data_IF_492711455924
#
_entry.id   IF_492711455924
#
_cell.length_a   1.000
_cell.length_b   1.000
_cell.length_c   1.000
_cell.angle_alpha   90.00
_cell.angle_beta   90.00
_cell.angle_gamma   90.00
#
_symmetry.space_group_name_H-M   'P 1'
#
loop_
_entity.id
_entity.type
_entity.pdbx_description
1 polymer ?
#
# COMPACT_ATOMS: atom_id res chain seq x y z
N UNK A 1 24.04 -20.61 18.35
CA UNK A 1 23.91 -20.16 16.46
C UNK A 1 24.62 -21.33 15.65
N UNK A 2 23.65 -22.36 14.97
CA UNK A 2 24.46 -23.23 14.26
C UNK A 2 24.61 -22.36 12.81
N UNK A 3 26.00 -22.80 11.93
CA UNK A 3 26.18 -22.56 10.55
C UNK A 3 25.48 -23.43 10.11
N UNK A 4 24.46 -22.86 9.22
CA UNK A 4 24.20 -23.94 8.46
C UNK A 4 24.52 -23.19 6.88
N UNK A 5 25.83 -24.13 6.13
CA UNK A 5 26.18 -24.37 5.08
C UNK A 5 24.81 -24.36 3.61
N UNK A 6 24.48 -23.64 2.85
CA UNK A 6 23.68 -23.30 1.89
C UNK A 6 24.47 -22.90 0.61
N UNK A 7 24.28 -24.30 -0.42
CA UNK A 7 24.79 -24.17 -1.92
C UNK A 7 23.43 -22.91 -2.51
N UNK A 8 24.04 -21.70 -2.88
CA UNK A 8 23.30 -21.25 -3.77
C UNK A 8 23.25 -21.50 -5.31
N UNK A 9 22.12 -21.30 -5.94
CA UNK A 9 22.01 -21.50 -7.26
C UNK A 9 23.26 -21.34 -8.51
N UNK A 10 23.88 -20.79 -8.06
CA UNK A 10 25.85 -20.46 -8.93
C UNK A 10 26.57 -21.64 -7.97
N UNK A 11 26.37 -22.36 -7.24
CA UNK A 11 27.55 -23.36 -6.71
C UNK A 11 28.27 -22.57 -5.26
N UNK A 12 27.75 -21.58 -5.21
CA UNK A 12 28.66 -20.70 -4.18
C UNK A 12 28.24 -21.06 -2.31
N UNK A 13 29.06 -21.86 -1.92
CA UNK A 13 28.82 -22.04 -0.42
C UNK A 13 28.57 -20.58 0.27
N UNK A 14 27.58 -20.23 0.87
CA UNK A 14 27.61 -18.96 1.56
C UNK A 14 26.83 -19.61 3.24
N UNK A 15 27.64 -19.06 4.36
CA UNK A 15 27.59 -19.62 5.67
C UNK A 15 26.51 -18.12 6.12
N UNK A 16 25.35 -19.06 6.07
CA UNK A 16 23.87 -17.88 6.73
C UNK A 16 23.55 -18.71 8.32
N UNK A 17 24.42 -17.21 9.11
CA UNK A 17 23.61 -17.31 10.78
C UNK A 17 22.52 -17.51 11.13
N UNK A 18 21.92 -18.82 10.90
CA UNK A 18 20.64 -19.45 11.14
C UNK A 18 19.82 -18.59 12.65
N UNK A 19 19.64 -17.36 13.21
CA UNK A 19 19.15 -17.24 14.52
C UNK A 19 17.88 -18.81 14.85
N UNK A 20 18.71 -19.35 15.81
CA UNK A 20 17.35 -20.81 15.67
C UNK A 20 16.20 -20.39 16.13
N UNK A 21 15.42 -19.80 15.34
CA UNK A 21 13.73 -18.95 15.64
C UNK A 21 13.31 -19.74 14.74
N UNK A 22 12.73 -21.05 14.39
CA UNK A 22 11.42 -21.63 13.56
C UNK A 22 10.62 -20.77 13.29
N UNK A 23 10.44 -20.58 12.15
CA UNK A 23 8.90 -20.24 12.38
C UNK A 23 7.14 -20.95 12.57
N UNK A 24 7.62 -21.88 13.06
CA UNK A 24 7.06 -22.43 13.98
C UNK A 24 6.80 -22.04 15.48
N UNK A 25 7.49 -21.81 16.26
CA UNK A 25 7.78 -21.72 17.57
C UNK A 25 6.99 -20.23 17.29
N UNK A 26 7.29 -19.00 16.44
CA UNK A 26 6.72 -17.62 16.25
C UNK A 26 4.77 -18.34 15.66
N UNK A 27 4.49 -19.41 15.19
CA UNK A 27 3.24 -19.91 14.95
C UNK A 27 2.34 -20.20 16.37
N UNK A 28 3.43 -20.27 17.20
CA UNK A 28 2.34 -21.25 18.88
C UNK A 28 2.75 -20.10 19.47
N UNK A 29 3.11 -18.83 19.46
CA UNK A 29 3.30 -17.68 19.92
C UNK A 29 2.09 -16.69 19.50
N UNK A 30 1.57 -16.83 18.14
CA UNK A 30 0.89 -16.30 17.36
C UNK A 30 -0.84 -16.12 18.84
N UNK A 31 -0.96 -15.19 19.51
CA UNK A 31 -2.18 -15.16 19.91
C UNK A 31 -3.15 -14.11 19.41
N UNK A 32 -4.50 -15.12 19.10
CA UNK A 32 -5.55 -14.46 17.95
C UNK A 32 -6.30 -13.86 19.18
N UNK A 33 -6.40 -12.16 19.29
CA UNK A 33 -6.60 -10.92 19.95
C UNK A 33 -8.31 -11.14 19.27
N UNK A 34 -9.18 -11.33 20.36
CA UNK A 34 -11.01 -11.17 19.55
C UNK A 34 -11.25 -9.20 20.13
N UNK A 35 -11.26 -8.55 19.30
CA UNK A 35 -11.85 -7.65 19.56
C UNK A 35 -13.14 -7.51 19.41
N UNK A 36 -13.60 -6.65 20.25
CA UNK A 36 -15.11 -5.99 20.23
C UNK A 36 -15.31 -5.66 18.76
N UNK A 37 -16.43 -5.50 18.70
CA UNK A 37 -16.89 -4.19 17.17
C UNK A 37 -16.88 -2.74 17.48
N UNK A 38 -16.80 -2.27 18.67
CA UNK A 38 -15.71 -0.94 18.89
C UNK A 38 -14.54 -0.82 19.06
N UNK A 39 -14.24 -1.67 19.87
CA UNK A 39 -12.29 -1.84 19.72
C UNK A 39 -12.05 -1.98 18.15
N UNK A 40 -13.08 -2.75 17.06
CA UNK A 40 -12.45 -3.02 15.72
C UNK A 40 -12.07 -1.75 14.97
N UNK A 41 -13.72 -1.40 15.70
CA UNK A 41 -14.16 0.31 14.52
C UNK A 41 -12.46 1.50 15.08
N UNK A 42 -11.99 1.39 16.44
CA UNK A 42 -11.00 2.05 16.51
C UNK A 42 -9.83 1.84 16.33
N UNK A 43 -9.52 0.31 16.55
CA UNK A 43 -8.43 -0.42 16.13
C UNK A 43 -8.45 0.05 13.79
N UNK A 44 -9.13 -0.13 13.26
CA UNK A 44 -9.46 0.52 11.95
C UNK A 44 -8.99 1.68 12.15
N UNK A 45 -9.35 2.67 12.52
CA UNK A 45 -9.28 4.23 12.54
C UNK A 45 -7.70 4.15 12.83
N UNK A 46 -7.08 3.71 13.50
CA UNK A 46 -5.43 3.72 13.94
C UNK A 46 -4.82 3.35 13.07
N UNK A 47 -4.84 1.92 12.25
CA UNK A 47 -4.78 1.55 10.92
C UNK A 47 -4.58 1.86 9.59
N UNK A 48 -5.84 2.86 9.63
CA UNK A 48 -5.77 3.80 8.47
C UNK A 48 -4.88 5.02 8.85
N UNK A 49 -5.12 5.54 9.55
CA UNK A 49 -4.22 6.88 9.89
C UNK A 49 -2.96 6.72 9.98
N UNK A 50 -2.22 5.12 10.45
CA UNK A 50 -0.83 4.75 10.24
C UNK A 50 -0.45 4.73 9.04
N UNK A 51 -1.61 3.70 8.14
CA UNK A 51 -1.42 3.76 6.49
C UNK A 51 -0.81 5.39 5.98
N UNK A 52 -1.95 6.00 6.41
CA UNK A 52 -1.58 7.53 5.88
C UNK A 52 -0.41 8.19 6.20
N UNK A 53 0.12 8.11 7.08
CA UNK A 53 1.13 8.54 8.01
C UNK A 53 2.36 7.82 6.99
N UNK A 54 2.40 6.85 7.30
CA UNK A 54 3.36 5.94 6.54
C UNK A 54 3.62 6.31 5.24
N UNK A 55 2.69 6.34 4.15
CA UNK A 55 2.49 6.77 3.18
C UNK A 55 3.39 8.68 2.83
N UNK A 56 2.77 9.04 3.53
CA UNK A 56 3.02 10.40 3.39
C UNK A 56 4.70 10.45 3.84
N UNK A 57 5.15 9.53 4.81
CA UNK A 57 6.60 9.81 4.94
C UNK A 57 7.48 9.26 3.96
N UNK A 58 6.70 8.54 3.34
CA UNK A 58 7.78 7.71 1.73
C UNK A 58 7.42 8.53 1.03
N UNK A 59 6.79 9.14 0.31
CA UNK A 59 6.06 10.11 -0.44
C UNK A 59 7.61 11.55 -0.24
N UNK A 60 7.55 11.69 0.91
CA UNK A 60 8.42 12.71 1.58
C UNK A 60 10.03 12.60 1.37
N UNK A 61 9.78 11.27 1.65
CA UNK A 61 11.17 10.37 1.61
C UNK A 61 11.78 10.47 -0.42
N UNK A 62 11.02 10.79 -1.18
CA UNK A 62 10.78 9.98 -2.82
C UNK A 62 10.91 11.93 -3.10
N UNK A 63 10.59 12.49 -2.57
CA UNK A 63 10.94 13.77 -2.80
C UNK A 63 12.01 14.89 -2.60
N UNK A 64 12.75 13.94 -1.01
CA UNK A 64 14.05 14.42 -0.73
C UNK A 64 15.10 13.64 -1.51
N UNK A 65 14.58 12.50 -2.41
CA UNK A 65 15.79 11.53 -2.96
C UNK A 65 16.04 10.58 -2.20
N UNK A 66 15.99 10.31 -1.17
CA UNK A 66 16.61 9.61 -0.23
C UNK A 66 15.43 7.79 -0.64
N UNK A 67 14.82 7.59 -1.37
CA UNK A 67 14.17 6.22 -1.96
C UNK A 67 13.77 6.69 -3.77
N UNK A 68 14.44 5.90 -3.78
CA UNK A 68 14.16 5.44 -5.97
C UNK A 68 12.72 5.53 -6.17
N UNK A 69 12.01 6.38 -6.96
CA UNK A 69 11.47 6.14 -7.32
C UNK A 69 10.65 4.93 -8.17
N UNK A 70 11.93 4.04 -8.24
CA UNK A 70 11.47 2.11 -8.62
C UNK A 70 10.68 1.68 -7.56
N UNK A 71 10.86 2.44 -6.64
CA UNK A 71 10.11 1.28 -5.24
C UNK A 71 8.30 1.61 -5.63
N UNK A 72 8.10 2.70 -5.79
CA UNK A 72 6.55 3.10 -6.43
C UNK A 72 6.31 1.44 -7.20
N UNK A 73 5.45 1.12 -6.36
CA UNK A 73 4.83 -0.05 -7.50
C UNK A 73 3.33 0.07 -8.04
N UNK A 74 3.31 -0.26 -9.63
CA UNK A 74 2.18 0.21 -10.34
C UNK A 74 0.89 -0.86 -9.49
N UNK A 75 0.09 -0.69 -10.85
CA UNK A 75 -1.54 -1.40 -10.38
C UNK A 75 -1.41 -2.93 -10.91
N UNK A 76 -0.03 -2.83 -11.13
CA UNK A 76 0.78 -4.55 -12.08
C UNK A 76 0.61 -5.31 -10.47
N UNK A 77 1.53 -4.46 -9.57
CA UNK A 77 2.28 -5.15 -8.27
C UNK A 77 0.76 -5.38 -7.43
N UNK A 78 -0.11 -4.72 -7.33
CA UNK A 78 -1.13 -5.25 -6.71
C UNK A 78 -2.13 -6.53 -7.68
N UNK A 79 -1.70 -7.33 -8.40
CA UNK A 79 -2.57 -7.92 -9.00
C UNK A 79 -1.15 -9.18 -8.51
N UNK A 80 -0.10 -8.62 -8.71
CA UNK A 80 1.11 -9.49 -8.17
C UNK A 80 0.87 -10.15 -6.64
N UNK A 81 0.68 -9.04 -5.72
CA UNK A 81 0.61 -9.32 -4.33
C UNK A 81 -0.73 -10.48 -4.50
N UNK A 82 -2.02 -9.99 -4.91
CA UNK A 82 -3.11 -10.97 -5.02
C UNK A 82 -2.97 -11.91 -5.26
N UNK A 83 -1.95 -12.74 -6.56
CA UNK A 83 -1.97 -13.57 -7.03
C UNK A 83 -0.73 -14.73 -5.95
N UNK A 84 -0.17 -13.63 -5.47
CA UNK A 84 1.33 -13.90 -4.01
C UNK A 84 -0.12 -14.47 -3.43
N UNK A 85 -0.87 -14.02 -2.54
CA UNK A 85 -1.34 -14.09 -1.53
C UNK A 85 -2.46 -15.36 -2.06
N UNK A 86 -3.19 -15.52 -3.17
CA UNK A 86 -3.66 -16.96 -3.49
C UNK A 86 -2.83 -18.15 -3.62
N UNK A 87 -2.07 -17.82 -4.05
CA UNK A 87 -1.00 -19.17 -4.17
C UNK A 87 -0.74 -19.76 -2.76
N UNK A 88 -0.41 -18.49 -1.84
CA UNK A 88 0.21 -19.36 -0.51
C UNK A 88 -0.78 -19.80 0.54
N UNK A 89 -1.86 -19.25 -0.11
CA UNK A 89 -3.46 -19.87 0.60
C UNK A 89 -3.72 -21.11 0.54
N UNK A 90 -3.88 -21.29 -1.18
CA UNK A 90 -3.78 -22.48 -1.70
C UNK A 90 -2.87 -23.62 -1.65
N UNK A 91 -1.58 -23.63 -1.23
CA UNK A 91 -0.60 -24.22 -1.59
C UNK A 91 -0.64 -25.01 -0.38
N UNK A 92 -0.81 -24.67 1.00
CA UNK A 92 -1.10 -25.41 1.86
C UNK A 92 -1.85 -26.56 2.14
N UNK A 93 -2.22 -27.49 1.72
CA UNK A 93 -2.89 -29.01 1.51
C UNK A 93 -3.24 -29.42 2.68
N UNK A 94 -2.02 -28.82 3.51
CA UNK A 94 -2.12 -29.91 5.31
C UNK A 94 -3.54 -29.37 5.81
N UNK A 95 -4.26 -27.82 5.48
CA UNK A 95 -5.18 -26.62 6.11
C UNK A 95 -6.37 -27.15 5.38
N UNK A 96 -7.60 -27.54 6.08
CA UNK A 96 -8.81 -27.69 5.64
C UNK A 96 -8.83 -27.00 4.54
N UNK A 97 -9.89 -27.04 3.42
CA UNK A 97 -10.38 -26.00 2.46
C UNK A 97 -11.52 -24.88 2.87
N UNK A 98 -12.48 -25.09 3.90
CA UNK A 98 -13.01 -24.39 4.62
C UNK A 98 -11.90 -23.38 5.45
N UNK A 99 -10.80 -23.43 6.28
CA UNK A 99 -9.88 -22.07 6.62
C UNK A 99 -9.28 -21.63 5.76
N UNK A 100 -8.80 -22.27 4.68
CA UNK A 100 -8.09 -21.55 3.69
C UNK A 100 -9.37 -20.50 2.70
N UNK A 101 -10.22 -20.85 2.29
CA UNK A 101 -10.99 -20.20 2.13
C UNK A 101 -11.71 -18.83 2.37
N UNK A 102 -11.74 -19.03 3.88
CA UNK A 102 -11.37 -18.53 5.12
C UNK A 102 -10.60 -17.04 5.38
N UNK A 103 -9.30 -17.91 5.38
CA UNK A 103 -8.19 -16.98 5.31
C UNK A 103 -7.77 -15.97 4.23
N UNK A 104 -8.43 -16.74 2.79
CA UNK A 104 -8.12 -15.98 1.49
C UNK A 104 -9.28 -14.74 1.34
N UNK A 105 -10.57 -14.60 1.91
CA UNK A 105 -11.23 -14.11 2.18
C UNK A 105 -10.74 -12.70 2.82
N UNK A 106 -10.14 -12.96 3.87
CA UNK A 106 -9.88 -11.85 4.69
C UNK A 106 -8.73 -11.21 4.20
N UNK A 107 -7.67 -11.94 3.87
CA UNK A 107 -6.81 -11.14 3.00
C UNK A 107 -6.99 -10.06 2.03
N UNK A 108 -7.82 -11.11 1.07
CA UNK A 108 -8.41 -10.34 0.13
C UNK A 108 -9.46 -8.85 0.59
N UNK A 109 -10.17 -9.48 1.16
CA UNK A 109 -10.42 -7.80 2.07
C UNK A 109 -9.18 -6.87 2.85
N UNK A 110 -8.41 -7.30 2.98
CA UNK A 110 -6.75 -6.57 3.74
C UNK A 110 -6.72 -5.78 2.88
N UNK A 111 -6.49 -6.45 1.57
CA UNK A 111 -6.19 -6.22 0.34
C UNK A 111 -6.93 -4.68 -0.40
N UNK A 112 -8.46 -4.76 -0.41
CA UNK A 112 -9.54 -4.11 -0.96
C UNK A 112 -9.14 -2.80 0.20
N UNK A 113 -9.12 -3.10 1.41
CA UNK A 113 -9.10 -2.37 2.03
C UNK A 113 -8.24 -1.19 2.60
N UNK A 114 -6.83 -1.80 2.16
CA UNK A 114 -5.19 -0.81 1.86
C UNK A 114 -5.63 -0.25 0.48
N UNK A 115 -6.00 -0.55 -0.31
CA UNK A 115 -6.02 0.09 -1.64
C UNK A 115 -7.23 1.26 -1.73
N UNK A 116 -8.43 1.17 -0.80
CA UNK A 116 -9.50 2.04 -0.85
C UNK A 116 -8.63 3.16 -0.06
N UNK A 117 -8.03 2.80 0.99
CA UNK A 117 -7.37 3.98 2.05
C UNK A 117 -6.06 4.46 0.94
N UNK A 118 -5.50 4.04 -0.14
CA UNK A 118 -4.47 4.83 -0.96
C UNK A 118 -5.33 5.52 -2.21
N UNK A 119 -6.40 5.53 -2.50
CA UNK A 119 -7.13 5.96 -3.10
C UNK A 119 -7.63 7.19 -2.66
N UNK A 120 -8.47 6.95 -1.63
CA UNK A 120 -9.05 8.42 -0.83
C UNK A 120 -8.10 9.36 -0.22
N UNK A 121 -6.80 8.37 0.23
CA UNK A 121 -5.72 9.58 0.51
C UNK A 121 -5.20 10.26 -1.14
N UNK A 122 -4.54 9.80 -2.07
CA UNK A 122 -4.68 10.42 -3.17
C UNK A 122 -5.48 11.13 -3.98
N UNK A 123 -7.22 10.96 -3.29
CA UNK A 123 -7.47 11.98 -4.08
C UNK A 123 -7.65 13.20 -3.06
N UNK A 124 -7.19 12.66 -2.46
CA UNK A 124 -7.03 14.07 -1.26
C UNK A 124 -6.05 15.45 -1.55
N UNK A 125 -4.66 14.71 -2.23
CA UNK A 125 -3.96 15.69 -2.82
C UNK A 125 -4.29 16.66 -3.40
N UNK A 126 -3.13 18.08 -3.34
CA UNK A 126 -3.63 18.88 -3.92
C UNK A 126 -3.47 19.05 -5.21
N UNK A 127 -3.81 18.12 -6.38
CA UNK A 127 -3.79 17.81 -7.67
C UNK A 127 -4.84 18.25 -8.62
N UNK A 128 -4.69 19.04 -9.22
CA UNK A 128 -6.42 19.96 -9.92
C UNK A 128 -7.36 18.99 -10.82
N UNK A 129 -7.21 17.82 -10.71
CA UNK A 129 -7.92 16.83 -11.25
C UNK A 129 -8.30 15.69 -10.42
N UNK A 130 -8.02 15.97 -8.81
CA UNK A 130 -8.20 14.97 -8.06
C UNK A 130 -9.34 16.26 -7.08
N UNK A 131 -10.03 15.38 -5.93
CA UNK A 131 -10.86 16.05 -5.27
C UNK A 131 -10.54 17.33 -4.01
N UNK A 132 -8.80 17.06 -4.01
CA UNK A 132 -7.74 17.82 -3.43
C UNK A 132 -7.88 18.91 -3.90
N UNK A 133 -7.50 19.00 -5.16
CA UNK A 133 -7.33 20.50 -5.96
C UNK A 133 -8.48 21.07 -6.31
N UNK A 134 -9.85 20.57 -6.32
CA UNK A 134 -11.20 21.15 -6.15
C UNK A 134 -11.36 21.97 -4.48
N UNK A 135 -10.88 21.37 -3.45
CA UNK A 135 -10.67 21.69 -1.87
C UNK A 135 -9.71 23.02 -2.41
N UNK A 136 -8.63 23.10 -3.13
CA UNK A 136 -7.83 24.49 -3.34
C UNK A 136 -8.50 25.11 -3.57
N UNK A 137 -9.26 24.72 -4.85
CA UNK A 137 -9.72 26.12 -5.71
C UNK A 137 -11.32 27.01 -5.19
N UNK A 138 -11.74 25.82 -3.92
CA UNK A 138 -12.81 26.35 -2.98
C UNK A 138 -11.89 27.38 -1.87
N UNK A 139 -11.46 26.75 -1.59
CA UNK A 139 -10.32 27.69 -0.33
C UNK A 139 -9.98 28.70 -1.07
N UNK A 140 -9.27 28.99 -2.36
CA UNK A 140 -9.07 30.62 -2.64
C UNK A 140 -10.05 31.14 -2.76
N UNK A 141 -11.42 30.81 -3.04
CA UNK A 141 -12.27 31.05 -3.79
C UNK A 141 -12.49 31.92 -2.29
N UNK A 142 -13.14 31.18 -1.15
CA UNK A 142 -13.53 31.55 0.28
C UNK A 142 -12.62 32.37 0.66
N UNK A 143 -11.44 32.60 0.70
CA UNK A 143 -10.06 33.75 1.01
C UNK A 143 -10.43 34.97 -0.33
N UNK A 144 -10.32 34.83 -1.45
CA UNK A 144 -10.38 35.75 -2.15
C UNK A 144 -10.96 36.22 -2.60
N UNK A 145 -12.78 35.67 -2.08
CA UNK A 145 -13.93 36.40 -2.23
C UNK A 145 -14.53 36.37 -4.16
N UNK A 146 -13.84 35.82 -4.84
CA UNK A 146 -14.02 35.91 -6.20
C UNK A 146 -13.10 34.10 -6.58
N UNK A 147 -14.18 33.25 -7.57
CA UNK A 147 -13.81 32.71 -8.18
C UNK A 147 -12.92 32.55 -8.89
N UNK A 148 -11.81 31.61 -9.19
CA UNK A 148 -10.59 31.25 -10.03
C UNK A 148 -10.93 31.57 -11.21
N UNK A 149 -10.07 32.30 -12.29
CA UNK A 149 -10.59 32.64 -13.79
C UNK A 149 -10.69 31.08 -14.70
N UNK A 150 -11.73 31.13 -14.89
CA UNK A 150 -11.85 29.78 -15.62
C UNK A 150 -10.82 28.87 -16.39
N UNK A 151 -9.99 29.88 -17.37
CA UNK A 151 -8.93 29.65 -18.25
C UNK A 151 -7.77 28.91 -17.56
N UNK A 152 -7.64 29.47 -16.03
CA UNK A 152 -6.69 29.24 -15.10
C UNK A 152 -7.15 27.80 -14.68
N UNK A 153 -8.40 27.68 -14.29
CA UNK A 153 -8.65 26.17 -13.85
C UNK A 153 -9.00 25.04 -14.67
N UNK A 154 -9.15 25.58 -16.22
CA UNK A 154 -9.06 24.72 -17.50
C UNK A 154 -7.47 24.16 -17.45
N UNK A 155 -6.42 25.29 -17.56
CA UNK A 155 -4.86 24.78 -17.62
C UNK A 155 -4.35 24.12 -16.98
N UNK A 156 -4.97 24.49 -15.29
CA UNK A 156 -4.37 23.64 -14.30
C UNK A 156 -4.91 22.01 -14.54
N UNK A 157 -6.32 21.76 -14.54
CA UNK A 157 -7.07 20.60 -15.02
C UNK A 157 -6.47 19.97 -16.17
N UNK A 158 -5.96 20.39 -17.41
CA UNK A 158 -5.17 19.87 -18.34
C UNK A 158 -3.47 19.64 -18.05
N UNK A 159 -2.66 20.54 -17.50
CA UNK A 159 -1.81 19.87 -16.53
C UNK A 159 -1.58 19.16 -15.57
N UNK A 160 -2.82 19.07 -15.08
CA UNK A 160 -2.59 18.17 -14.12
C UNK A 160 -3.07 16.26 -14.10
N UNK A 161 -4.14 16.06 -15.68
CA UNK A 161 -4.38 15.30 -16.51
C UNK A 161 -3.20 14.74 -17.04
N UNK A 162 -2.36 15.95 -17.58
CA UNK A 162 -0.95 14.82 -18.57
C UNK A 162 -0.28 14.87 -17.27
N UNK A 163 0.07 15.08 -16.48
CA UNK A 163 0.77 15.17 -14.87
C UNK A 163 0.54 13.29 -15.06
N UNK A 164 -0.70 13.37 -14.47
CA UNK A 164 -0.96 11.62 -13.99
C UNK A 164 -1.14 10.87 -14.93
N UNK A 165 -1.53 10.90 -16.37
CA UNK A 165 -1.33 10.25 -17.75
C UNK A 165 0.47 10.02 -17.92
N UNK A 166 1.25 10.41 -17.59
CA UNK A 166 2.80 10.72 -17.80
C UNK A 166 3.11 9.35 -16.36
N UNK A 167 2.65 9.93 -15.69
CA UNK A 167 3.10 9.14 -14.29
C UNK A 167 2.35 7.30 -14.42
N UNK A 168 0.85 7.32 -15.22
CA UNK A 168 0.70 6.23 -14.93
C UNK A 168 1.71 5.49 -16.03
N UNK A 169 1.59 6.26 -17.13
CA UNK A 169 2.72 5.49 -18.31
C UNK A 169 3.97 5.28 -17.73
N UNK A 170 4.69 6.22 -16.52
CA UNK A 170 5.85 5.80 -16.45
C UNK A 170 6.30 4.41 -15.24
N UNK A 171 5.13 5.12 -14.40
CA UNK A 171 5.18 3.60 -13.40
C UNK A 171 4.88 2.37 -14.31
N UNK A 172 3.87 2.31 -15.34
CA UNK A 172 3.35 0.88 -15.74
C UNK A 172 4.55 0.46 -16.99
N UNK A 173 5.50 1.16 -17.50
CA UNK A 173 6.59 0.89 -18.11
C UNK A 173 7.62 0.06 -17.49
#
# INVERSE_FOLDING_TARGET
PQRQMRENAVGQVQALGTIGITLQELRDTAQRIHYNPVESLAMGGVQTWDTVAKTTDMIGRMITGKEALSSLSGPVAIGDISRRVVNRTMANSEVPLTTRINALFWSMMTICAAVSVGIGFFNLLPLPVLDGGHIVFNCYEAFAGKPLPARIQEGALMAGMFLLLGMFVFITW
#
